data_IF_292469026726
#
_entry.id   IF_292469026726
#
_cell.length_a   1.000
_cell.length_b   1.000
_cell.length_c   1.000
_cell.angle_alpha   90.00
_cell.angle_beta   90.00
_cell.angle_gamma   90.00
#
_symmetry.space_group_name_H-M   'P 1'
#
loop_
_entity.id
_entity.type
_entity.pdbx_description
1 polymer ?
#
# COMPACT_ATOMS: atom_id res chain seq x y z
N UNK A 1 1.04 22.97 -24.67
CA UNK A 1 1.80 21.42 -24.20
C UNK A 1 2.04 21.38 -22.85
N UNK A 2 1.78 22.85 -22.51
CA UNK A 2 1.72 22.42 -20.41
C UNK A 2 0.73 22.38 -20.10
N UNK A 3 -0.58 22.70 -20.17
CA UNK A 3 -1.81 22.53 -19.82
C UNK A 3 -2.32 21.34 -19.61
N UNK A 4 -2.20 20.27 -21.16
CA UNK A 4 -1.93 18.72 -21.24
C UNK A 4 -1.31 17.79 -19.96
N UNK A 5 0.15 18.56 -20.06
CA UNK A 5 0.65 17.92 -19.10
C UNK A 5 0.50 18.12 -17.49
N UNK A 6 0.27 18.78 -17.53
CA UNK A 6 -0.72 19.67 -16.09
C UNK A 6 -2.00 18.75 -15.41
N UNK A 7 -2.80 18.67 -16.64
CA UNK A 7 -4.02 17.83 -16.27
C UNK A 7 -3.52 16.42 -15.96
N UNK A 8 -2.20 15.94 -16.67
CA UNK A 8 -1.87 14.24 -16.73
C UNK A 8 -1.44 13.80 -15.67
N UNK A 9 -0.68 15.00 -14.83
CA UNK A 9 -0.01 14.91 -13.75
C UNK A 9 -1.32 14.99 -12.06
N UNK A 10 -1.73 16.09 -12.32
CA UNK A 10 -2.71 16.32 -11.56
C UNK A 10 -4.06 14.87 -11.32
N UNK A 11 -3.98 13.93 -12.64
CA UNK A 11 -4.78 12.80 -12.63
C UNK A 11 -5.78 13.21 -13.11
N UNK A 12 -6.30 14.01 -14.19
CA UNK A 12 -7.16 14.25 -14.56
C UNK A 12 -7.65 13.10 -15.95
N UNK A 13 -6.28 13.18 -16.54
CA UNK A 13 -6.08 12.00 -17.25
C UNK A 13 -4.99 10.62 -16.70
N UNK A 14 -5.37 9.88 -17.02
CA UNK A 14 -5.03 7.90 -16.59
C UNK A 14 -3.85 8.26 -17.79
N UNK A 15 -2.38 7.48 -16.86
CA UNK A 15 -1.50 7.88 -18.04
C UNK A 15 -1.67 6.44 -18.73
N UNK A 16 -1.82 6.53 -20.54
CA UNK A 16 -2.11 5.35 -21.32
C UNK A 16 -1.75 4.16 -21.24
N UNK A 17 0.01 3.82 -20.43
CA UNK A 17 0.90 2.48 -19.97
C UNK A 17 -0.59 1.94 -19.17
N UNK A 18 -0.75 2.38 -18.14
CA UNK A 18 -1.82 1.92 -16.91
C UNK A 18 -3.14 1.49 -17.70
N UNK A 19 -3.92 2.34 -18.10
CA UNK A 19 -4.94 2.23 -18.82
C UNK A 19 -5.05 1.06 -20.28
N UNK A 20 -3.64 0.76 -20.52
CA UNK A 20 -3.37 -0.50 -21.34
C UNK A 20 -3.18 -2.02 -20.54
N UNK A 21 -2.62 -1.96 -19.55
CA UNK A 21 -2.41 -3.24 -18.49
C UNK A 21 -3.86 -3.16 -18.02
N UNK A 22 -4.62 -2.24 -17.57
CA UNK A 22 -6.03 -2.42 -16.94
C UNK A 22 -6.57 -2.98 -18.01
N UNK A 23 -6.57 -2.64 -19.08
CA UNK A 23 -7.91 -3.59 -20.29
C UNK A 23 -7.30 -4.78 -20.62
N UNK A 24 -6.16 -4.71 -20.65
CA UNK A 24 -5.51 -6.75 -20.95
C UNK A 24 -6.06 -7.84 -19.95
N UNK A 25 -6.44 -7.00 -18.55
CA UNK A 25 -6.44 -7.69 -17.29
C UNK A 25 -7.95 -8.28 -16.94
N UNK A 26 -8.72 -7.54 -18.47
CA UNK A 26 -10.12 -8.08 -17.26
C UNK A 26 -10.69 -9.11 -18.31
N UNK A 27 -9.97 -9.77 -19.41
CA UNK A 27 -10.25 -10.88 -20.05
C UNK A 27 -9.88 -11.75 -19.07
N UNK A 28 -8.62 -12.14 -18.93
CA UNK A 28 -8.16 -13.52 -18.50
C UNK A 28 -9.05 -13.72 -16.82
N UNK A 29 -9.24 -12.39 -15.56
CA UNK A 29 -9.57 -12.40 -15.39
C UNK A 29 -10.98 -12.95 -14.92
N UNK A 30 -11.61 -12.41 -16.03
CA UNK A 30 -12.68 -13.24 -16.17
C UNK A 30 -12.99 -14.59 -16.71
N UNK A 31 -12.09 -15.42 -17.32
CA UNK A 31 -12.03 -16.62 -17.99
C UNK A 31 -11.27 -17.48 -16.07
N UNK A 32 -10.79 -17.06 -15.61
CA UNK A 32 -10.60 -17.72 -13.79
C UNK A 32 -11.62 -17.75 -13.45
N UNK A 33 -12.58 -16.54 -13.25
CA UNK A 33 -13.91 -16.95 -12.50
C UNK A 33 -14.43 -18.11 -12.85
N UNK A 34 -14.77 -17.65 -14.41
CA UNK A 34 -15.52 -18.81 -15.25
C UNK A 34 -15.25 -19.71 -15.18
N UNK A 35 -14.02 -20.22 -14.54
CA UNK A 35 -13.02 -21.89 -14.65
C UNK A 35 -13.87 -22.30 -12.78
N UNK A 36 -13.58 -21.04 -12.02
CA UNK A 36 -13.45 -20.95 -10.55
C UNK A 36 -15.11 -20.76 -10.30
N UNK A 37 -16.45 -21.49 -10.51
CA UNK A 37 -17.06 -21.16 -9.93
C UNK A 37 -17.85 -21.05 -8.42
N UNK A 38 -17.29 -22.58 -7.87
CA UNK A 38 -17.26 -22.76 -6.38
C UNK A 38 -16.54 -21.54 -5.60
N UNK A 39 -15.30 -21.21 -5.98
CA UNK A 39 -14.85 -20.17 -5.28
C UNK A 39 -15.52 -18.78 -5.44
N UNK A 40 -16.27 -18.63 -6.62
CA UNK A 40 -17.05 -17.21 -6.43
C UNK A 40 -18.44 -17.75 -5.77
N UNK A 41 -19.37 -18.59 -5.36
CA UNK A 41 -20.19 -19.05 -4.72
C UNK A 41 -19.72 -18.63 -3.21
N UNK A 42 -18.46 -19.48 -2.79
CA UNK A 42 -18.21 -19.29 -1.39
C UNK A 42 -18.20 -17.17 -0.76
N UNK A 43 -18.55 -16.81 -1.76
CA UNK A 43 -18.17 -15.10 -1.29
C UNK A 43 -19.89 -14.95 -1.10
N UNK A 44 -20.66 -15.87 -1.04
CA UNK A 44 -22.60 -15.65 -0.81
C UNK A 44 -22.34 -15.17 0.53
N UNK A 45 -22.05 -15.82 1.57
CA UNK A 45 -21.83 -15.67 3.29
C UNK A 45 -21.22 -14.53 3.26
N UNK A 46 -20.22 -13.92 2.99
CA UNK A 46 -19.74 -12.66 2.93
C UNK A 46 -20.24 -11.76 2.76
N UNK A 47 -21.41 -11.78 1.97
CA UNK A 47 -21.66 -11.04 1.42
C UNK A 47 -23.58 -10.65 2.00
N UNK A 48 -23.93 -11.84 2.38
CA UNK A 48 -25.12 -11.59 3.13
C UNK A 48 -24.50 -11.56 4.56
N UNK A 49 -23.25 -12.01 5.11
CA UNK A 49 -23.09 -10.92 6.16
C UNK A 49 -23.08 -9.40 6.17
N UNK A 50 -22.45 -8.91 5.04
CA UNK A 50 -22.43 -7.23 5.11
C UNK A 50 -24.31 -6.59 4.44
N UNK A 51 -24.72 -7.10 3.70
CA UNK A 51 -25.97 -6.64 4.24
C UNK A 51 -26.89 -6.76 5.19
N UNK A 52 -26.65 -7.64 6.15
CA UNK A 52 -27.09 -7.96 7.37
C UNK A 52 -26.61 -6.78 8.58
N UNK A 53 -25.80 -6.15 7.75
CA UNK A 53 -24.69 -4.96 8.46
C UNK A 53 -25.20 -3.43 7.78
N UNK A 54 -26.18 -3.55 6.71
CA UNK A 54 -26.16 -2.44 5.97
C UNK A 54 -24.90 -1.97 5.26
N UNK A 55 -23.65 -2.55 4.98
CA UNK A 55 -22.21 -2.83 4.14
C UNK A 55 -22.89 -2.78 2.52
N UNK A 56 -21.97 -2.33 1.84
CA UNK A 56 -22.33 -2.75 0.35
C UNK A 56 -21.24 -4.33 0.28
N UNK A 57 -21.92 -5.11 -0.40
CA UNK A 57 -21.34 -6.50 -0.47
C UNK A 57 -19.49 -6.38 -1.01
N UNK A 58 -18.81 -5.12 -0.96
CA UNK A 58 -17.36 -5.05 -1.09
C UNK A 58 -17.18 -4.54 0.11
N UNK A 59 -17.44 -3.97 1.09
CA UNK A 59 -16.90 -3.09 1.99
C UNK A 59 -16.04 -4.20 2.99
N UNK A 60 -15.44 -3.22 3.84
CA UNK A 60 -14.41 -3.89 5.13
C UNK A 60 -15.42 -4.20 6.15
N UNK A 61 -15.74 -4.92 7.00
CA UNK A 61 -16.71 -5.49 7.59
C UNK A 61 -16.39 -4.70 9.06
N UNK A 62 -15.03 -4.75 9.63
CA UNK A 62 -14.30 -4.08 10.97
C UNK A 62 -15.13 -3.06 11.24
N UNK A 63 -15.27 -2.59 12.28
CA UNK A 63 -15.08 -1.32 13.19
C UNK A 63 -13.82 -0.65 13.44
N UNK A 64 -13.00 0.35 12.80
CA UNK A 64 -12.13 0.57 12.26
C UNK A 64 -11.90 2.03 13.24
N UNK A 65 -13.11 2.42 14.01
CA UNK A 65 -12.88 3.81 14.97
C UNK A 65 -11.82 3.74 15.95
N UNK A 66 -11.48 2.98 16.24
CA UNK A 66 -10.44 2.50 16.95
C UNK A 66 -9.14 3.04 16.72
N UNK A 67 -8.84 3.00 15.64
CA UNK A 67 -7.77 3.30 14.59
C UNK A 67 -7.65 4.85 14.77
N UNK A 68 -8.64 5.77 14.36
CA UNK A 68 -8.82 6.75 14.21
C UNK A 68 -7.86 7.92 14.93
N UNK A 69 -6.87 8.27 13.59
CA UNK A 69 -5.61 9.20 14.51
C UNK A 69 -5.72 10.56 14.32
N UNK A 70 -7.36 11.02 14.38
CA UNK A 70 -7.80 12.50 14.09
C UNK A 70 -7.89 12.65 15.71
N UNK A 71 -8.42 11.53 16.51
CA UNK A 71 -8.41 11.33 18.00
C UNK A 71 -7.03 11.68 18.98
N UNK A 72 -6.12 11.87 18.29
CA UNK A 72 -4.82 12.00 18.72
C UNK A 72 -4.05 13.89 18.79
N UNK A 73 -5.48 14.39 18.07
CA UNK A 73 -5.24 15.89 17.71
C UNK A 73 -6.28 16.56 18.61
N UNK A 74 -5.74 17.66 19.02
CA UNK A 74 -6.60 18.66 19.84
C UNK A 74 -6.65 19.94 19.58
N UNK A 75 -7.71 20.80 20.05
CA UNK A 75 -8.48 22.08 18.95
C UNK A 75 -6.90 23.18 18.64
N UNK A 76 -5.95 22.99 19.80
CA UNK A 76 -4.64 24.01 19.41
C UNK A 76 -3.57 23.17 17.94
N UNK A 77 -4.04 22.22 17.63
CA UNK A 77 -3.12 21.38 16.42
C UNK A 77 -3.87 22.29 15.14
N UNK A 78 -5.12 22.61 15.43
CA UNK A 78 -5.86 23.22 14.38
C UNK A 78 -5.68 24.59 14.13
N UNK A 79 -5.02 25.26 15.30
CA UNK A 79 -4.72 26.83 14.81
C UNK A 79 -3.47 26.98 14.39
N UNK A 80 -3.18 27.86 13.28
CA UNK A 80 -1.54 28.37 12.53
C UNK A 80 -1.47 27.29 11.61
N UNK A 81 -2.71 26.47 11.11
CA UNK A 81 -2.56 25.41 9.99
C UNK A 81 -0.95 25.55 9.39
N UNK A 82 -0.24 24.50 9.04
CA UNK A 82 0.63 24.62 8.09
C UNK A 82 0.08 25.40 6.64
N UNK A 83 1.16 26.13 5.61
CA UNK A 83 0.18 26.62 4.51
C UNK A 83 0.45 26.01 3.43
N UNK A 84 -0.88 26.04 2.65
CA UNK A 84 -0.78 25.17 1.19
C UNK A 84 -0.38 26.06 0.07
N UNK A 85 0.47 25.28 -0.42
CA UNK A 85 1.19 25.23 -2.02
C UNK A 85 0.21 24.83 -3.22
N UNK A 86 0.63 25.29 -4.12
CA UNK A 86 0.24 25.25 -5.68
C UNK A 86 1.45 24.54 -6.52
N UNK A 87 2.83 24.36 -5.77
CA UNK A 87 3.21 24.43 -6.68
C UNK A 87 3.63 22.90 -6.90
N UNK A 88 3.75 22.45 -8.22
CA UNK A 88 4.22 21.07 -8.48
C UNK A 88 5.13 20.06 -7.20
N UNK A 89 4.10 18.89 -6.97
CA UNK A 89 4.68 18.20 -5.99
C UNK A 89 4.23 18.43 -4.42
N UNK A 90 3.73 20.08 -3.83
CA UNK A 90 3.46 20.26 -3.21
C UNK A 90 2.18 20.35 -2.99
N UNK A 91 1.37 20.72 -4.19
CA UNK A 91 0.30 20.98 -4.29
C UNK A 91 -1.22 19.88 -3.82
N UNK A 92 -2.07 19.45 -3.54
CA UNK A 92 -3.47 18.25 -2.99
C UNK A 92 -3.86 17.79 -4.57
N UNK A 93 -3.62 16.48 -4.46
CA UNK A 93 -4.46 15.99 -5.53
C UNK A 93 -5.23 14.75 -5.29
N UNK A 94 -5.67 13.99 -6.05
CA UNK A 94 -6.83 13.23 -5.93
C UNK A 94 -6.13 12.50 -4.81
N UNK A 95 -6.88 12.15 -3.79
CA UNK A 95 -6.58 10.73 -2.63
C UNK A 95 -5.35 11.12 -1.99
N UNK A 96 -4.64 12.35 -2.09
CA UNK A 96 -3.47 13.07 -1.28
C UNK A 96 -4.06 14.48 -1.31
N UNK A 97 -5.36 15.19 -0.42
CA UNK A 97 -5.87 16.33 -0.28
C UNK A 97 -4.88 16.85 1.23
N UNK A 98 -3.52 17.20 0.29
CA UNK A 98 -2.65 18.09 1.86
C UNK A 98 -2.93 18.95 2.34
N UNK A 99 -4.09 19.97 1.42
CA UNK A 99 -4.92 20.47 1.94
C UNK A 99 -6.27 20.72 3.74
N UNK A 100 -7.01 19.60 3.34
CA UNK A 100 -7.25 19.39 4.59
C UNK A 100 -7.02 19.34 5.88
N UNK A 101 -7.66 20.20 6.27
CA UNK A 101 -7.69 20.41 8.02
C UNK A 101 -7.16 19.66 8.77
N UNK A 102 -7.30 18.52 8.54
CA UNK A 102 -6.80 17.37 9.63
C UNK A 102 -5.62 16.57 8.93
N UNK A 103 -5.06 16.78 7.81
CA UNK A 103 -4.17 16.34 7.63
C UNK A 103 -3.05 17.47 8.04
N UNK A 104 -3.10 18.84 7.34
CA UNK A 104 -2.32 19.74 8.12
C UNK A 104 -1.95 19.63 9.88
N UNK A 105 -3.18 19.69 10.42
CA UNK A 105 -2.75 19.28 11.99
C UNK A 105 -2.15 17.90 12.24
N UNK A 106 -2.60 17.12 11.25
CA UNK A 106 -1.58 16.19 11.69
C UNK A 106 -0.67 16.04 11.51
N UNK A 107 0.03 16.71 10.28
CA UNK A 107 1.47 17.24 9.82
C UNK A 107 1.85 18.36 10.82
N UNK A 108 1.42 19.08 11.35
CA UNK A 108 1.88 20.38 12.53
C UNK A 108 2.62 19.33 13.42
N UNK A 109 1.65 18.42 14.49
CA UNK A 109 1.52 17.41 15.25
C UNK A 109 3.17 16.75 15.56
N UNK A 110 2.65 15.85 14.38
CA UNK A 110 4.20 15.37 13.65
C UNK A 110 5.91 16.35 13.62
N UNK A 111 5.78 17.25 13.76
CA UNK A 111 6.92 18.38 13.23
C UNK A 111 6.66 19.16 12.21
N UNK A 112 6.23 19.45 11.03
CA UNK A 112 5.78 20.16 10.15
C UNK A 112 6.47 21.39 10.89
N UNK A 113 7.31 22.09 10.10
CA UNK A 113 7.76 23.76 9.89
C UNK A 113 8.80 23.23 11.34
N UNK A 114 8.64 22.48 12.37
CA UNK A 114 9.25 22.98 13.39
C UNK A 114 10.58 21.78 13.95
N UNK A 115 10.58 20.85 13.45
CA UNK A 115 11.75 20.02 13.02
C UNK A 115 12.45 20.05 12.03
N UNK A 116 13.71 19.66 11.78
CA UNK A 116 14.61 19.62 10.53
C UNK A 116 13.93 18.82 9.47
N UNK A 117 13.87 19.12 8.42
CA UNK A 117 13.10 18.15 6.61
C UNK A 117 13.41 16.62 6.89
N UNK A 118 14.79 16.26 6.97
CA UNK A 118 14.75 14.72 7.51
C UNK A 118 14.34 14.35 8.63
N UNK A 119 13.98 14.87 9.82
CA UNK A 119 13.56 14.05 11.17
C UNK A 119 12.21 14.54 10.97
N UNK A 120 11.09 15.32 10.23
CA UNK A 120 10.17 15.16 10.03
C UNK A 120 10.02 14.41 8.97
N UNK A 121 11.06 14.18 7.71
CA UNK A 121 10.35 13.03 6.99
C UNK A 121 10.19 12.00 8.02
N UNK A 122 11.33 11.08 8.67
CA UNK A 122 11.10 10.13 9.46
C UNK A 122 9.88 10.23 10.26
N UNK A 123 9.37 10.93 11.15
CA UNK A 123 8.34 11.10 12.17
C UNK A 123 7.32 10.90 10.99
N UNK A 124 7.15 11.08 9.89
CA UNK A 124 6.03 11.24 8.75
C UNK A 124 5.68 9.77 8.43
N UNK A 125 7.13 8.87 8.07
CA UNK A 125 7.35 7.76 7.58
C UNK A 125 6.84 6.66 8.46
N UNK A 126 7.47 6.74 9.78
CA UNK A 126 7.47 5.63 11.02
C UNK A 126 5.63 5.66 11.45
N UNK A 127 5.16 7.16 11.80
CA UNK A 127 3.73 7.52 11.80
C UNK A 127 3.22 6.20 11.24
N UNK A 128 3.19 6.86 9.66
CA UNK A 128 1.99 5.98 8.80
C UNK A 128 2.94 4.19 8.53
N UNK A 129 3.88 3.80 8.36
CA UNK A 129 4.38 2.68 8.73
C UNK A 129 3.76 1.58 9.77
N UNK A 130 4.04 2.43 11.48
CA UNK A 130 3.35 1.44 12.05
C UNK A 130 2.29 1.91 12.84
N UNK A 131 1.54 2.88 12.73
CA UNK A 131 0.18 3.38 13.58
C UNK A 131 -1.04 3.33 12.11
N UNK A 132 -0.60 3.30 11.09
CA UNK A 132 -1.52 2.47 9.50
C UNK A 132 -0.98 1.23 8.76
N UNK A 133 -1.69 0.17 9.10
CA UNK A 133 -1.81 -1.02 8.64
C UNK A 133 -1.93 -1.27 7.13
N UNK A 134 -1.38 -2.56 6.92
CA UNK A 134 -1.88 -3.15 5.30
C UNK A 134 -3.27 -3.57 5.42
N UNK A 135 -4.42 -3.27 5.21
CA UNK A 135 -6.00 -3.23 5.16
C UNK A 135 -6.16 -3.76 3.83
N UNK A 136 -6.45 -5.02 3.19
CA UNK A 136 -7.31 -4.90 1.79
C UNK A 136 -8.43 -4.76 1.78
N UNK A 137 -8.77 -3.46 1.52
CA UNK A 137 -9.98 -2.72 1.38
C UNK A 137 -10.31 -1.84 -0.31
N UNK A 138 -11.29 -1.21 -0.36
CA UNK A 138 -11.34 -0.31 -1.35
C UNK A 138 -10.92 0.94 -0.89
N UNK A 139 -10.01 1.63 -1.80
CA UNK A 139 -9.36 2.85 -1.66
C UNK A 139 -10.39 3.80 -0.94
N UNK A 140 -9.68 4.63 -0.15
CA UNK A 140 -10.16 5.56 1.00
C UNK A 140 -9.23 7.21 0.66
N UNK A 141 -8.49 6.59 0.06
CA UNK A 141 -7.44 8.10 -0.08
C UNK A 141 -6.72 8.48 1.90
N UNK A 142 -5.91 9.31 1.79
CA UNK A 142 -5.24 10.18 2.68
C UNK A 142 -5.87 10.34 3.71
N UNK A 143 -7.23 11.07 3.83
CA UNK A 143 -8.01 11.31 4.99
C UNK A 143 -8.54 10.39 5.18
N UNK A 144 -8.97 8.98 4.63
CA UNK A 144 -9.66 8.19 5.11
C UNK A 144 -8.89 6.97 5.74
N UNK A 145 -7.50 7.20 5.24
CA UNK A 145 -6.49 6.40 6.02
C UNK A 145 -6.07 6.94 7.24
N UNK A 146 -6.22 8.21 7.26
CA UNK A 146 -5.79 8.85 9.11
C UNK A 146 -7.28 9.00 9.83
N UNK A 147 -8.22 8.76 9.15
CA UNK A 147 -9.67 7.72 10.02
C UNK A 147 -9.77 6.48 10.72
N UNK A 148 -8.73 5.70 9.41
CA UNK A 148 -9.35 4.35 9.87
C UNK A 148 -7.87 3.11 10.17
N UNK A 149 -7.86 1.84 10.57
CA UNK A 149 -6.93 1.00 10.97
C UNK A 149 -5.80 1.50 9.93
N UNK A 150 -5.85 1.36 8.48
CA UNK A 150 -4.90 1.56 7.72
C UNK A 150 -5.91 1.22 6.01
N UNK A 151 -5.28 0.74 5.21
CA UNK A 151 -5.22 0.89 3.87
C UNK A 151 -4.39 -0.12 2.89
N UNK A 152 -4.47 -0.43 1.72
CA UNK A 152 -3.78 -0.72 0.63
C UNK A 152 -2.66 0.14 0.41
N UNK A 153 -1.55 -0.25 -0.25
CA UNK A 153 -0.13 0.24 -0.32
C UNK A 153 -0.71 1.98 -0.57
N UNK A 154 -0.99 1.27 -1.88
CA UNK A 154 -1.81 3.21 -2.64
C UNK A 154 -2.07 4.49 -1.53
N UNK A 155 -2.89 3.62 -0.45
CA UNK A 155 -3.96 4.68 0.00
C UNK A 155 -2.54 4.65 1.50
N UNK A 156 -1.71 4.26 1.82
CA UNK A 156 -0.71 4.11 2.60
C UNK A 156 0.46 5.63 2.02
N UNK A 157 0.66 5.58 0.94
CA UNK A 157 1.38 6.32 0.19
C UNK A 157 0.85 7.23 0.02
N UNK A 158 -0.46 7.46 -0.38
CA UNK A 158 -1.05 8.59 -0.28
C UNK A 158 -1.44 9.70 1.15
N UNK A 159 -1.28 8.90 2.21
CA UNK A 159 -0.94 9.56 3.56
C UNK A 159 -0.44 10.39 4.13
N UNK A 160 1.37 9.41 3.04
CA UNK A 160 2.69 9.82 3.57
C UNK A 160 2.95 11.12 2.63
N UNK A 161 2.73 11.10 1.53
CA UNK A 161 2.89 12.39 0.57
C UNK A 161 1.97 13.03 1.03
N UNK A 162 0.45 13.05 1.99
CA UNK A 162 -0.36 14.27 1.96
C UNK A 162 0.37 14.57 3.07
N UNK A 163 0.86 14.00 4.18
CA UNK A 163 1.66 14.78 4.91
C UNK A 163 2.80 15.33 4.74
N UNK A 164 3.22 14.50 4.19
CA UNK A 164 5.04 15.72 3.64
C UNK A 164 5.14 16.92 2.77
N UNK A 165 3.48 16.80 1.94
CA UNK A 165 3.29 17.80 1.17
C UNK A 165 3.04 18.76 1.74
N UNK A 166 1.97 18.57 3.18
CA UNK A 166 1.62 19.29 3.91
C UNK A 166 2.64 20.26 4.92
N UNK A 167 3.59 19.44 4.83
CA UNK A 167 4.81 20.10 5.91
C UNK A 167 5.83 20.93 4.62
N UNK A 168 5.92 20.89 3.66
CA UNK A 168 6.38 21.80 2.90
C UNK A 168 7.60 20.72 2.20
N UNK A 169 7.43 19.44 2.21
CA UNK A 169 8.53 18.55 1.56
C UNK A 169 7.75 18.17 0.31
N UNK A 170 8.56 18.25 -0.53
CA UNK A 170 7.99 17.78 -2.32
C UNK A 170 8.17 16.04 -2.55
N UNK A 171 6.90 16.17 -2.53
CA UNK A 171 6.87 14.57 -2.44
C UNK A 171 5.49 13.86 -3.92
N UNK A 172 6.29 12.83 -4.44
CA UNK A 172 5.28 12.48 -5.58
C UNK A 172 5.56 10.54 -5.25
N UNK A 173 4.24 10.10 -6.28
CA UNK A 173 4.71 7.98 -6.47
C UNK A 173 5.25 7.99 -7.37
N UNK A 174 5.62 6.53 -6.91
CA UNK A 174 6.43 5.78 -7.59
C UNK A 174 6.03 3.97 -7.77
N UNK A 175 5.40 4.06 -8.93
CA UNK A 175 4.41 2.73 -9.46
C UNK A 175 6.08 2.04 -9.81
N UNK A 176 5.93 0.20 -9.85
CA UNK A 176 6.96 -0.23 -10.14
C UNK A 176 6.15 -1.69 -10.10
N UNK A 177 7.43 -2.86 -10.89
CA UNK A 177 6.75 -4.25 -10.91
C UNK A 177 7.64 -4.61 -10.05
N UNK A 178 7.28 -5.94 -8.97
CA UNK A 178 7.92 -6.38 -8.49
C UNK A 178 8.05 -7.97 -8.26
N UNK A 179 8.97 -9.07 -7.88
CA UNK A 179 8.55 -10.36 -7.42
C UNK A 179 8.03 -10.31 -5.91
N UNK A 180 7.11 -11.06 -5.06
CA UNK A 180 7.46 -11.18 -3.83
C UNK A 180 8.21 -12.20 -3.55
N UNK A 181 8.84 -11.80 -2.18
CA UNK A 181 9.38 -13.08 -1.73
C UNK A 181 8.57 -14.13 -1.54
N UNK A 182 9.01 -15.45 -1.45
CA UNK A 182 8.10 -16.83 -0.53
C UNK A 182 7.43 -15.99 0.77
N UNK A 183 8.04 -15.68 1.71
CA UNK A 183 7.20 -15.37 3.07
C UNK A 183 6.15 -14.18 2.72
N UNK A 184 6.16 -13.75 1.51
CA UNK A 184 4.76 -12.59 0.79
C UNK A 184 4.00 -13.59 0.55
N UNK A 185 4.39 -14.01 -0.03
CA UNK A 185 3.63 -15.20 -0.78
C UNK A 185 2.58 -15.97 0.03
N UNK A 186 3.29 -16.64 0.72
CA UNK A 186 2.65 -18.01 1.72
C UNK A 186 1.84 -17.79 2.51
N UNK A 187 2.18 -16.11 2.87
CA UNK A 187 0.93 -15.04 3.76
C UNK A 187 -0.61 -14.90 2.78
N UNK A 188 -0.10 -14.25 1.65
CA UNK A 188 -1.24 -13.73 0.80
C UNK A 188 -1.66 -14.19 -0.54
N UNK A 189 -0.81 -15.38 -0.95
CA UNK A 189 -1.31 -15.81 -2.21
C UNK A 189 -2.04 -17.61 -2.18
N UNK A 190 -1.52 -18.37 -0.72
CA UNK A 190 -1.86 -19.27 -0.62
C UNK A 190 -3.73 -19.94 -0.90
N UNK A 191 -4.40 -18.98 -0.20
CA UNK A 191 -5.67 -18.90 0.29
C UNK A 191 -6.90 -19.15 -0.66
N UNK A 192 -6.63 -18.62 -1.83
CA UNK A 192 -7.69 -18.86 -2.88
C UNK A 192 -6.94 -19.00 -4.40
N UNK A 193 -7.04 -20.18 -4.88
CA UNK A 193 -7.17 -20.45 -6.75
C UNK A 193 -7.28 -19.35 -7.48
N UNK A 194 -8.26 -18.56 -7.40
CA UNK A 194 -8.31 -17.64 -8.18
C UNK A 194 -7.75 -16.70 -8.11
N UNK A 195 -7.31 -15.89 -6.61
CA UNK A 195 -6.48 -14.98 -6.38
C UNK A 195 -4.47 -15.71 -6.44
N UNK A 196 -4.34 -16.89 -6.90
CA UNK A 196 -3.65 -17.42 -6.84
C UNK A 196 -3.29 -17.43 -8.66
N UNK A 197 -4.20 -18.17 -9.38
CA UNK A 197 -3.98 -17.81 -10.91
C UNK A 197 -4.29 -16.89 -11.46
N UNK A 198 -4.70 -15.51 -10.57
CA UNK A 198 -5.21 -14.32 -11.40
C UNK A 198 -3.81 -13.60 -10.93
N UNK A 199 -3.05 -13.82 -9.85
CA UNK A 199 -1.82 -13.19 -9.80
C UNK A 199 -1.11 -14.35 -10.56
N UNK A 200 -0.73 -15.20 -11.31
CA UNK A 200 -0.08 -16.00 -12.15
C UNK A 200 -0.65 -15.45 -13.29
N UNK A 201 -1.47 -15.68 -14.00
CA UNK A 201 -2.15 -14.83 -15.65
C UNK A 201 -2.33 -13.56 -16.16
N UNK A 202 -1.94 -12.79 -14.66
CA UNK A 202 -2.46 -11.10 -15.27
C UNK A 202 -1.20 -10.21 -15.08
N UNK A 203 0.14 -10.76 -14.48
CA UNK A 203 1.07 -9.87 -14.17
C UNK A 203 0.75 -8.35 -13.71
N UNK A 204 -0.69 -8.61 -13.42
CA UNK A 204 -1.61 -6.56 -12.95
C UNK A 204 -1.17 -6.52 -12.27
N UNK A 205 -0.38 -7.03 -11.10
CA UNK A 205 -0.21 -6.76 -9.76
C UNK A 205 1.42 -6.25 -9.93
N UNK A 206 2.08 -6.50 -11.19
CA UNK A 206 3.33 -6.44 -11.66
C UNK A 206 3.38 -4.47 -11.97
N UNK A 207 2.22 -4.05 -11.43
CA UNK A 207 2.35 -2.32 -11.80
C UNK A 207 1.38 -1.56 -10.35
N UNK A 208 1.09 -2.00 -9.78
CA UNK A 208 -0.37 -1.65 -8.77
C UNK A 208 0.42 -1.37 -7.07
N UNK A 209 1.71 -2.19 -6.84
CA UNK A 209 3.07 -2.00 -5.82
C UNK A 209 3.92 -0.77 -5.92
N UNK A 210 3.96 0.05 -5.09
CA UNK A 210 4.82 1.19 -5.12
C UNK A 210 5.28 1.78 -3.88
N UNK A 211 6.14 3.05 -4.14
CA UNK A 211 6.94 3.79 -2.67
C UNK A 211 6.57 5.40 -2.93
N UNK A 212 6.26 5.99 -1.92
CA UNK A 212 6.32 7.62 -2.26
C UNK A 212 7.94 7.60 -2.19
N UNK A 213 8.05 8.92 -3.13
CA UNK A 213 9.51 9.56 -3.46
C UNK A 213 9.29 10.70 -2.57
N UNK A 214 9.99 11.05 -1.38
CA UNK A 214 10.05 12.64 -0.61
C UNK A 214 11.67 13.10 -1.09
N UNK A 215 11.51 14.58 -1.33
CA UNK A 215 12.78 15.23 -1.69
C UNK A 215 12.93 15.93 -0.69
N UNK A 216 14.07 15.61 0.12
CA UNK A 216 14.94 15.97 0.91
C UNK A 216 16.30 16.44 0.75
N UNK A 217 17.05 17.23 1.29
CA UNK A 217 18.16 17.79 1.35
C UNK A 217 18.62 17.89 -0.12
N UNK A 218 18.16 17.98 -1.22
CA UNK A 218 18.37 17.91 -2.43
C UNK A 218 18.32 16.44 -3.43
N UNK A 219 17.79 15.51 -2.46
CA UNK A 219 17.39 14.24 -3.51
C UNK A 219 16.63 14.02 -2.49
N UNK A 220 15.95 12.55 -3.82
CA UNK A 220 14.60 11.77 -3.86
C UNK A 220 14.82 10.56 -3.19
N UNK A 221 14.27 10.35 -1.72
CA UNK A 221 13.97 8.99 -0.92
C UNK A 221 12.91 8.47 -0.93
N UNK A 222 13.47 7.07 -1.53
CA UNK A 222 12.41 6.45 -1.60
C UNK A 222 11.84 5.36 -0.10
N UNK A 223 10.58 5.56 -0.24
CA UNK A 223 9.71 5.21 1.03
C UNK A 223 8.84 4.69 1.28
N UNK A 224 8.78 3.58 1.88
CA UNK A 224 7.51 2.11 1.51
C UNK A 224 6.82 2.45 3.00
N UNK A 225 5.95 2.60 3.49
CA UNK A 225 5.46 2.16 4.73
C UNK A 225 4.35 1.04 4.76
N UNK A 226 4.38 0.03 3.75
CA UNK A 226 3.04 -0.79 3.75
C UNK A 226 2.93 -1.51 4.79
N UNK A 227 4.09 -2.33 4.64
CA UNK A 227 4.05 -3.12 6.41
C UNK A 227 4.66 -2.60 7.60
N UNK A 228 3.68 -2.61 8.79
CA UNK A 228 4.66 -2.06 10.18
C UNK A 228 5.44 -3.16 10.24
N UNK A 229 6.17 -2.95 11.36
CA UNK A 229 7.54 -3.05 12.03
C UNK A 229 7.14 -4.67 12.40
N UNK A 230 6.33 -4.66 12.68
CA UNK A 230 5.22 -6.08 13.22
C UNK A 230 4.85 -7.36 12.60
N UNK A 231 4.73 -6.21 10.96
CA UNK A 231 3.87 -6.87 9.88
C UNK A 231 5.30 -8.27 9.43
N UNK A 232 5.96 -7.21 9.66
CA UNK A 232 7.84 -7.77 9.15
C UNK A 232 8.26 -8.69 10.26
N UNK A 233 8.64 -8.35 11.26
CA UNK A 233 9.12 -9.52 12.44
C UNK A 233 8.01 -10.55 11.81
N UNK A 234 6.90 -10.27 12.04
CA UNK A 234 5.69 -12.14 11.93
C UNK A 234 6.36 -12.51 10.90
N UNK A 235 6.22 -11.79 9.89
CA UNK A 235 6.78 -12.79 8.73
C UNK A 235 8.10 -13.59 9.00
N UNK A 236 8.98 -12.84 9.67
CA UNK A 236 10.33 -13.14 10.02
C UNK A 236 11.08 -12.41 8.93
N UNK A 237 10.79 -11.97 8.24
CA UNK A 237 11.79 -10.83 7.94
C UNK A 237 12.62 -9.92 8.20
N UNK A 238 13.48 -9.15 7.89
CA UNK A 238 13.97 -7.95 8.93
C UNK A 238 13.15 -7.28 8.63
N UNK A 239 13.34 -6.08 9.70
CA UNK A 239 12.58 -5.01 9.65
C UNK A 239 13.03 -3.39 8.87
N UNK A 240 12.32 -3.58 7.61
CA UNK A 240 12.92 -2.17 6.75
C UNK A 240 13.26 -0.50 7.85
N UNK A 241 14.27 0.25 7.58
CA UNK A 241 14.19 1.28 8.34
C UNK A 241 14.17 2.60 7.47
N UNK A 242 13.92 3.24 7.42
CA UNK A 242 13.81 4.71 6.86
C UNK A 242 14.99 4.77 5.65
N UNK A 243 14.17 4.83 4.37
CA UNK A 243 14.90 5.00 3.02
C UNK A 243 15.75 3.39 3.17
N UNK A 244 16.20 2.11 3.84
CA UNK A 244 16.08 1.03 3.23
C UNK A 244 14.89 0.31 2.09
N UNK A 245 15.07 -0.24 1.10
CA UNK A 245 14.20 -1.29 0.16
C UNK A 245 14.02 -2.40 1.29
N UNK A 246 12.36 -2.46 1.45
CA UNK A 246 11.85 -3.79 2.02
C UNK A 246 12.52 -4.71 1.57
N UNK A 247 12.22 -5.55 2.20
CA UNK A 247 12.90 -7.08 1.71
C UNK A 247 12.01 -8.11 1.68
N UNK A 248 10.45 -7.72 1.80
CA UNK A 248 9.65 -8.67 1.45
C UNK A 248 8.97 -8.82 -0.28
N UNK A 249 9.99 -7.94 -1.22
CA UNK A 249 10.19 -8.01 -2.67
C UNK A 249 11.19 -7.57 -3.07
N UNK A 250 11.25 -7.59 -4.52
CA UNK A 250 12.33 -7.68 -5.92
C UNK A 250 11.78 -6.60 -6.21
N UNK A 251 12.65 -5.80 -6.87
CA UNK A 251 11.71 -4.51 -7.70
C UNK A 251 12.51 -4.90 -8.95
N UNK A 252 11.83 -4.95 -9.58
CA UNK A 252 12.11 -4.88 -11.45
C UNK A 252 12.27 -4.05 -12.28
N UNK A 253 14.07 -3.51 -12.31
CA UNK A 253 13.97 -1.87 -12.57
C UNK A 253 13.87 -1.27 -14.06
N UNK A 254 12.91 -2.07 -14.66
CA UNK A 254 12.23 -1.81 -16.15
C UNK A 254 10.86 -1.68 -15.68
N UNK A 255 10.02 -0.51 -15.71
CA UNK A 255 9.01 0.18 -15.49
C UNK A 255 8.65 0.64 -14.73
N UNK A 256 9.40 1.88 -14.43
CA UNK A 256 8.92 2.45 -12.99
C UNK A 256 8.22 3.99 -13.43
N UNK A 257 6.88 4.40 -12.96
CA UNK A 257 6.04 5.31 -13.52
C UNK A 257 6.05 6.35 -12.53
N UNK A 258 6.00 7.45 -12.65
CA UNK A 258 6.59 8.12 -11.41
C UNK A 258 5.42 9.61 -12.12
N UNK A 259 4.62 9.90 -11.18
CA UNK A 259 3.44 11.02 -11.29
C UNK A 259 3.04 11.65 -9.92
N UNK A 260 2.27 12.75 -10.04
CA UNK A 260 2.00 13.45 -8.99
C UNK A 260 0.78 12.79 -8.16
N UNK A 261 -0.17 12.62 -9.19
CA UNK A 261 -1.93 12.43 -8.33
C UNK A 261 -2.27 11.28 -9.52
N UNK A 262 -3.48 10.50 -8.37
CA UNK A 262 -4.30 9.19 -8.99
C UNK A 262 -5.36 9.78 -10.21
N UNK A 263 -5.17 9.02 -11.47
CA UNK A 263 -6.38 9.33 -12.18
C UNK A 263 -7.53 9.08 -11.45
N UNK A 264 -8.70 9.51 -12.47
CA UNK A 264 -10.15 9.52 -11.76
C UNK A 264 -10.69 8.46 -11.09
N UNK A 265 -10.69 7.01 -12.08
CA UNK A 265 -11.14 5.85 -11.77
C UNK A 265 -10.40 4.80 -11.15
N UNK A 266 -9.45 5.76 -10.42
CA UNK A 266 -8.31 4.51 -9.75
C UNK A 266 -8.53 4.50 -8.41
N UNK A 267 -9.79 5.59 -7.99
CA UNK A 267 -10.15 5.08 -6.47
C UNK A 267 -11.24 3.77 -6.76
N UNK A 268 -11.61 3.48 -7.78
CA UNK A 268 -12.82 2.20 -8.18
C UNK A 268 -12.44 1.08 -8.14
N UNK A 269 -10.77 1.52 -8.53
CA UNK A 269 -9.91 -0.39 -9.44
C UNK A 269 -9.94 -1.23 -8.61
N UNK A 270 -9.63 -1.71 -7.37
CA UNK A 270 -10.03 -2.53 -6.49
C UNK A 270 -11.42 -2.81 -5.94
N UNK A 271 -12.77 -2.07 -6.53
CA UNK A 271 -13.88 -2.38 -5.98
C UNK A 271 -14.37 -4.03 -6.28
N UNK A 272 -14.14 -4.02 -7.67
CA UNK A 272 -14.74 -5.45 -8.71
C UNK A 272 -13.79 -6.22 -8.29
N UNK A 273 -12.58 -6.26 -7.74
CA UNK A 273 -12.07 -7.57 -7.20
C UNK A 273 -12.28 -7.82 -5.87
N UNK A 274 -12.65 -6.78 -4.89
CA UNK A 274 -13.11 -6.54 -3.76
C UNK A 274 -14.69 -7.29 -3.00
N UNK A 275 -15.58 -6.75 -4.19
CA UNK A 275 -16.45 -7.70 -4.60
C UNK A 275 -16.22 -9.35 -4.97
N UNK A 276 -15.52 -9.93 -6.06
CA UNK A 276 -15.46 -11.14 -6.02
C UNK A 276 -14.66 -11.90 -5.52
N UNK A 277 -13.70 -11.17 -5.01
CA UNK A 277 -12.93 -12.39 -4.23
C UNK A 277 -13.04 -11.70 -2.48
N UNK A 278 -14.28 -11.00 -1.72
CA UNK A 278 -14.55 -10.86 -0.78
C UNK A 278 -14.68 -11.89 0.30
N UNK A 279 -14.68 -13.22 0.28
CA UNK A 279 -14.03 -14.25 1.23
C UNK A 279 -12.72 -14.13 1.85
N UNK A 280 -11.92 -14.05 0.77
CA UNK A 280 -10.70 -14.44 0.73
C UNK A 280 -9.77 -13.10 1.21
N UNK A 281 -10.06 -11.83 0.62
CA UNK A 281 -9.65 -10.35 1.57
C UNK A 281 -10.15 -10.24 2.56
N UNK A 282 -11.56 -11.21 3.32
CA UNK A 282 -11.26 -11.04 4.67
C UNK A 282 -10.58 -12.29 5.60
N UNK A 283 -10.47 -13.39 5.09
CA UNK A 283 -8.82 -13.90 5.08
C UNK A 283 -7.96 -13.71 5.29
N UNK A 284 -7.57 -12.94 4.07
CA UNK A 284 -6.27 -12.80 4.48
C UNK A 284 -6.04 -11.35 5.23
N UNK A 285 -6.71 -10.40 5.60
CA UNK A 285 -7.14 -9.41 6.42
C UNK A 285 -6.70 -10.15 8.24
N UNK A 286 -7.57 -11.08 8.31
CA UNK A 286 -7.39 -11.50 9.36
C UNK A 286 -5.89 -12.42 9.75
N UNK A 287 -5.63 -13.12 8.76
CA UNK A 287 -4.03 -13.50 8.75
C UNK A 287 -3.15 -12.39 9.01
N UNK A 288 -3.20 -11.14 8.38
CA UNK A 288 -1.99 -10.44 8.55
C UNK A 288 -2.45 -9.87 10.03
N UNK A 289 -3.72 -10.00 10.37
CA UNK A 289 -4.00 -9.68 12.03
C UNK A 289 -2.96 -10.30 12.72
N UNK A 290 -3.29 -11.35 12.64
CA UNK A 290 -2.30 -12.71 13.51
C UNK A 290 -1.01 -12.84 13.05
N UNK A 291 -0.52 -12.61 11.92
CA UNK A 291 0.91 -12.44 11.83
C UNK A 291 1.52 -10.92 12.68
N UNK A 292 1.26 -9.90 12.18
CA UNK A 292 1.25 -9.01 13.68
C UNK A 292 1.28 -8.81 14.44
N UNK A 293 0.18 -9.02 15.45
CA UNK A 293 0.22 -9.94 16.74
C UNK A 293 1.63 -10.99 17.18
N UNK A 294 2.09 -11.82 16.37
CA UNK A 294 3.11 -12.38 16.08
C UNK A 294 4.27 -12.06 16.23
N UNK A 295 4.35 -11.03 15.44
CA UNK A 295 5.70 -10.14 15.19
C UNK A 295 5.65 -8.70 16.68
N UNK A 296 4.70 -8.63 16.89
CA UNK A 296 4.37 -7.67 18.11
C UNK A 296 4.88 -8.43 19.66
N UNK A 297 4.77 -9.82 19.75
CA UNK A 297 5.33 -10.50 20.77
C UNK A 297 6.75 -10.56 20.55
N UNK A 298 7.28 -11.28 19.04
CA UNK A 298 8.99 -11.28 18.42
C UNK A 298 9.50 -9.96 19.35
N UNK A 299 8.69 -8.83 18.63
CA UNK A 299 9.25 -7.43 19.07
C UNK A 299 9.53 -6.98 20.50
N UNK A 300 8.11 -7.21 21.30
CA UNK A 300 8.24 -7.38 22.79
C UNK A 300 9.79 -7.89 23.52
N UNK A 301 9.57 -8.87 22.95
CA UNK A 301 10.47 -10.14 23.57
C UNK A 301 12.45 -9.76 23.85
N UNK A 302 12.47 -9.56 22.25
CA UNK A 302 13.58 -9.53 21.03
C UNK A 302 14.34 -7.96 21.27
N UNK A 303 13.14 -6.82 21.18
CA UNK A 303 13.88 -5.81 21.19
C UNK A 303 13.78 -5.67 19.46
N UNK A 304 13.47 -4.50 18.73
CA UNK A 304 13.98 -4.35 17.48
C UNK A 304 14.85 -3.94 16.95
N UNK A 305 15.95 -3.48 17.48
CA UNK A 305 17.57 -3.79 17.15
C UNK A 305 18.20 -4.92 17.06
N UNK A 306 18.12 -5.93 18.00
CA UNK A 306 18.76 -6.67 18.28
C UNK A 306 18.10 -8.07 16.90
N UNK A 307 16.36 -8.17 17.44
CA UNK A 307 16.07 -8.57 16.16
C UNK A 307 16.31 -8.84 14.60
N UNK A 308 16.43 -7.24 13.93
CA UNK A 308 17.47 -7.00 12.73
C UNK A 308 18.68 -7.00 12.93
N UNK A 309 19.44 -7.57 13.84
CA UNK A 309 21.16 -7.51 14.12
C UNK A 309 21.36 -9.04 13.74
N UNK A 310 20.02 -9.54 14.40
CA UNK A 310 20.12 -11.11 14.19
C UNK A 310 19.49 -11.38 12.65
N UNK A 311 18.57 -10.85 11.86
CA UNK A 311 17.95 -11.44 10.76
C UNK A 311 18.71 -10.56 9.80
N UNK A 312 19.40 -9.61 9.58
CA UNK A 312 20.06 -8.82 8.76
C UNK A 312 21.07 -9.90 8.43
N UNK A 313 21.93 -10.41 9.26
CA UNK A 313 22.90 -11.54 9.62
C UNK A 313 22.69 -12.39 8.54
N UNK A 314 21.31 -13.42 8.82
CA UNK A 314 21.13 -14.41 8.47
C UNK A 314 20.59 -14.56 7.23
N UNK A 315 20.29 -12.92 6.36
CA UNK A 315 19.27 -12.54 5.42
C UNK A 315 20.50 -11.93 3.61
N UNK A 316 20.78 -12.96 3.49
CA UNK A 316 21.80 -12.59 2.26
C UNK A 316 20.38 -12.45 1.01
N UNK A 317 20.51 -11.13 0.68
CA UNK A 317 19.53 -10.29 -0.38
C UNK A 317 19.98 -11.02 -1.72
N UNK A 318 19.95 -12.57 -2.20
CA UNK A 318 20.35 -12.83 -3.24
C UNK A 318 19.32 -12.28 -4.71
N UNK A 319 19.66 -11.43 -5.00
CA UNK A 319 19.04 -10.82 -6.01
C UNK A 319 18.47 -12.20 -6.99
N UNK A 320 17.57 -12.56 -6.97
CA UNK A 320 17.52 -13.75 -8.49
C UNK A 320 17.48 -12.76 -9.10
N UNK A 321 18.21 -13.70 -10.26
CA UNK A 321 18.08 -13.56 -11.97
C UNK A 321 17.46 -13.58 -12.16
N UNK A 322 16.82 -13.10 -13.94
CA UNK A 322 15.71 -12.72 -13.81
C UNK A 322 15.50 -14.26 -15.07
N UNK A 323 16.53 -14.88 -14.93
CA UNK A 323 16.29 -16.63 -15.44
C UNK A 323 16.19 -17.43 -14.10
N UNK A 324 16.09 -16.90 -13.02
CA UNK A 324 15.52 -17.82 -11.55
C UNK A 324 14.35 -17.16 -11.60
N UNK A 325 13.76 -15.99 -11.71
CA UNK A 325 12.30 -15.30 -11.87
C UNK A 325 11.69 -15.91 -12.58
N UNK A 326 12.28 -16.20 -13.68
CA UNK A 326 11.45 -17.01 -15.13
C UNK A 326 11.17 -18.65 -14.70
N UNK A 327 12.24 -18.92 -14.05
CA UNK A 327 12.55 -20.36 -13.54
C UNK A 327 11.66 -20.33 -12.46
N UNK A 328 10.67 -19.45 -11.58
CA UNK A 328 10.30 -19.50 -10.43
C UNK A 328 9.02 -19.60 -10.86
N UNK A 329 8.43 -18.58 -11.64
CA UNK A 329 7.32 -18.41 -12.52
C UNK A 329 7.08 -20.16 -12.97
N UNK A 330 7.79 -20.59 -13.81
CA UNK A 330 7.71 -22.33 -14.50
C UNK A 330 7.89 -22.99 -13.57
N UNK A 331 8.53 -22.73 -12.46
CA UNK A 331 8.10 -23.94 -11.45
C UNK A 331 6.81 -24.44 -10.90
N UNK A 332 6.47 -22.82 -10.27
CA UNK A 332 4.88 -22.49 -9.86
C UNK A 332 3.80 -23.49 -10.93
N UNK A 333 4.38 -22.90 -12.09
CA UNK A 333 3.72 -23.51 -13.60
C UNK A 333 3.93 -25.57 -13.80
N UNK A 334 4.58 -26.01 -13.35
CA UNK A 334 4.86 -27.50 -13.41
C UNK A 334 4.37 -28.49 -12.46
N UNK A 335 4.76 -28.08 -11.21
CA UNK A 335 3.53 -28.74 -9.67
C UNK A 335 2.18 -28.59 -9.90
N UNK A 336 1.43 -27.43 -11.10
CA UNK A 336 0.22 -27.60 -11.29
C UNK A 336 -0.07 -28.28 -12.43
N UNK A 337 0.33 -29.25 -13.01
CA UNK A 337 -0.48 -30.14 -14.30
C UNK A 337 0.33 -31.83 -13.71
N UNK A 338 0.54 -31.86 -12.39
CA UNK A 338 0.81 -33.15 -11.71
C UNK A 338 0.20 -33.26 -10.34
#
# INVERSE_FOLDING_TARGET
MGWLKERVDLGDIPPMPLMKNFLKTLGPLSYVVARNPKAVARNLNAWKKRLSLSKPPWAHIEDESKYDSTKMLSKEDFKDLPPVSNEKYLRPTRLCPCDSPEIRAMAKKLGAYEKEPIEYAKSIFYFVKNQKYLVFKPMVGAVGVLKSKGGVCLDQMSLLIALARAGGIKARYRLYAFVPTREMADVMLNEDPILRETYELLGFLDSLHGCAELYVDGEWIQLDPTFSDELEAGMGLPVAEFGEEPTWRVRLPERDIVFEGFPVFFRNLLTGMAFMLRDTVDNVNAKLDEVREKGRQILKEIGKEEYNRKKKKQFKIELPSLDEVKQFRQKMVVEINS
#
